data_IF_792769418552
#
_entry.id   IF_792769418552
#
_cell.length_a   1.000
_cell.length_b   1.000
_cell.length_c   1.000
_cell.angle_alpha   90.00
_cell.angle_beta   90.00
_cell.angle_gamma   90.00
#
_symmetry.space_group_name_H-M   'P 1'
#
loop_
_entity.id
_entity.type
_entity.pdbx_description
1 polymer ?
#
# COMPACT_ATOMS: atom_id res chain seq x y z
N UNK A 1 8.40 -14.55 7.90
CA UNK A 1 7.61 -15.90 8.08
C UNK A 1 7.54 -16.53 7.04
N UNK A 2 7.48 -18.28 6.66
CA UNK A 2 6.96 -18.52 5.47
C UNK A 2 5.33 -18.24 5.15
N UNK A 3 5.13 -18.36 3.49
CA UNK A 3 3.43 -18.04 3.25
C UNK A 3 2.82 -19.03 3.92
N UNK A 4 1.65 -19.17 4.46
CA UNK A 4 0.89 -20.22 4.93
C UNK A 4 -0.42 -19.74 4.84
N UNK A 5 -1.41 -20.87 4.57
CA UNK A 5 -3.10 -20.39 4.72
C UNK A 5 -3.35 -20.02 5.59
N UNK A 6 -4.21 -19.01 5.53
CA UNK A 6 -4.80 -18.16 6.60
C UNK A 6 -6.48 -17.57 6.75
N UNK A 7 -7.19 -18.64 7.10
CA UNK A 7 -8.69 -18.94 6.52
C UNK A 7 -9.86 -17.48 7.45
N UNK A 8 -8.86 -17.20 8.20
CA UNK A 8 -9.65 -16.49 9.22
C UNK A 8 -9.39 -14.68 8.68
N UNK A 9 -8.13 -14.49 7.84
CA UNK A 9 -8.14 -13.29 7.29
C UNK A 9 -9.61 -12.35 6.66
N UNK A 10 -9.77 -10.97 7.44
CA UNK A 10 -11.33 -10.77 7.12
C UNK A 10 -10.45 -9.36 6.24
N UNK A 11 -9.74 -8.98 6.47
CA UNK A 11 -9.06 -8.23 5.19
C UNK A 11 -7.82 -8.88 4.67
N UNK A 12 -7.79 -8.44 3.33
CA UNK A 12 -6.64 -8.97 2.30
C UNK A 12 -7.14 -9.96 2.27
N UNK A 13 -8.26 -10.34 1.75
CA UNK A 13 -8.87 -11.65 1.69
C UNK A 13 -8.40 -12.38 0.48
N UNK A 14 -7.87 -11.93 -0.69
CA UNK A 14 -6.96 -12.63 -1.42
C UNK A 14 -5.72 -13.48 -1.66
N UNK A 15 -4.54 -12.87 -0.12
CA UNK A 15 -3.82 -13.87 0.59
C UNK A 15 -4.64 -14.74 1.19
N UNK A 16 -5.88 -15.00 1.68
CA UNK A 16 -6.34 -15.97 2.50
C UNK A 16 -5.52 -17.53 2.60
N UNK A 17 -5.22 -17.98 0.75
CA UNK A 17 -4.83 -19.42 0.43
C UNK A 17 -3.12 -19.20 0.69
N UNK A 18 -2.92 -18.15 0.48
CA UNK A 18 -1.46 -18.18 0.72
C UNK A 18 -0.63 -16.70 1.59
N UNK A 19 -0.66 -16.61 2.61
CA UNK A 19 -0.59 -15.46 3.46
C UNK A 19 1.07 -15.02 4.38
N UNK A 20 1.65 -14.10 4.24
CA UNK A 20 2.44 -13.80 4.94
C UNK A 20 2.23 -13.52 6.91
N UNK A 21 1.17 -12.80 7.14
CA UNK A 21 0.74 -12.44 7.53
C UNK A 21 -0.63 -12.97 8.34
N UNK A 22 -0.77 -12.78 9.63
CA UNK A 22 -2.02 -12.98 10.39
C UNK A 22 -3.25 -11.96 10.81
N UNK A 23 -4.37 -12.37 10.54
CA UNK A 23 -5.59 -11.48 10.35
C UNK A 23 -5.29 -10.45 11.98
N UNK A 24 -5.12 -10.87 12.84
CA UNK A 24 -4.66 -9.56 14.19
C UNK A 24 -3.61 -8.23 13.38
N UNK A 25 -2.70 -9.34 12.61
CA UNK A 25 -1.38 -7.88 12.24
C UNK A 25 -2.12 -7.11 11.30
N UNK A 26 -2.83 -7.17 10.80
CA UNK A 26 -3.71 -6.25 9.26
C UNK A 26 -4.68 -5.65 9.84
N UNK A 27 -5.71 -5.95 11.13
CA UNK A 27 -6.56 -5.29 11.71
C UNK A 27 -5.69 -4.02 12.30
N UNK A 28 -4.41 -4.51 13.06
CA UNK A 28 -4.02 -3.42 13.49
C UNK A 28 -3.01 -2.95 12.89
N UNK A 29 -2.56 -3.02 11.40
CA UNK A 29 -2.18 -1.95 10.31
C UNK A 29 -3.40 -0.83 9.96
N UNK A 30 -4.74 -1.81 9.64
CA UNK A 30 -5.99 -1.28 9.15
C UNK A 30 -6.12 0.16 10.45
N UNK A 31 -6.16 -0.31 11.37
CA UNK A 31 -6.44 0.52 12.50
C UNK A 31 -5.57 1.78 12.73
N UNK A 32 -4.52 2.01 12.30
CA UNK A 32 -3.93 3.00 12.01
C UNK A 32 -3.90 3.80 10.51
N UNK A 33 -4.59 3.11 9.85
CA UNK A 33 -4.88 3.75 8.55
C UNK A 33 -5.83 4.99 8.70
N UNK A 34 -5.94 6.08 8.30
CA UNK A 34 -6.96 6.92 8.68
C UNK A 34 -7.40 7.35 7.08
N UNK A 35 -8.53 6.62 6.72
CA UNK A 35 -9.24 7.52 5.37
C UNK A 35 -8.65 8.45 4.85
N UNK A 36 -9.08 8.71 3.84
CA UNK A 36 -8.69 10.38 2.96
C UNK A 36 -10.26 10.15 2.88
N UNK A 37 -10.63 11.77 3.33
CA UNK A 37 -11.90 12.17 3.19
C UNK A 37 -12.61 12.85 1.49
N UNK A 38 -13.62 11.87 1.19
CA UNK A 38 -13.95 11.92 0.13
C UNK A 38 -13.00 11.10 -1.49
N UNK A 39 -12.08 10.62 -0.81
CA UNK A 39 -11.66 9.64 -1.57
C UNK A 39 -12.44 8.92 -2.62
N UNK A 40 -12.10 8.80 -3.89
CA UNK A 40 -12.79 7.34 -4.68
C UNK A 40 -12.79 6.38 -4.75
N UNK A 41 -13.33 5.28 -5.23
CA UNK A 41 -12.88 4.10 -5.23
C UNK A 41 -11.69 3.62 -5.65
N UNK A 42 -10.99 4.20 -6.45
CA UNK A 42 -9.74 3.81 -7.02
C UNK A 42 -8.90 4.37 -5.89
N UNK A 43 -8.87 5.64 -5.63
CA UNK A 43 -7.61 5.88 -4.29
C UNK A 43 -8.06 4.96 -2.80
N UNK A 44 -9.39 4.68 -2.72
CA UNK A 44 -9.39 3.91 -1.76
C UNK A 44 -8.66 2.18 -2.08
N UNK A 45 -8.98 1.58 -3.04
CA UNK A 45 -8.45 0.14 -3.30
C UNK A 45 -7.16 0.83 -3.54
N UNK A 46 -5.97 1.48 -4.11
CA UNK A 46 -4.91 1.78 -4.27
C UNK A 46 -4.08 1.47 -2.97
N UNK A 47 -5.12 2.37 -1.89
CA UNK A 47 -4.32 2.70 -0.24
C UNK A 47 -4.35 1.41 0.60
N UNK A 48 -5.56 0.72 -0.20
CA UNK A 48 -6.27 -0.90 0.41
C UNK A 48 -4.92 -2.38 0.25
N UNK A 49 -4.76 -2.02 -1.10
CA UNK A 49 -3.82 -2.97 -1.45
C UNK A 49 -2.40 -2.58 -1.12
N UNK A 50 -2.13 -1.04 -1.25
CA UNK A 50 -0.67 -1.21 -0.53
C UNK A 50 -0.70 -1.61 0.89
N UNK A 51 -2.11 -1.38 1.99
CA UNK A 51 -1.86 -1.86 3.15
C UNK A 51 -1.73 -3.56 3.46
N UNK A 52 -1.93 -3.85 2.44
CA UNK A 52 -1.91 -5.67 2.15
C UNK A 52 -0.55 -5.96 1.80
N UNK A 53 0.34 -5.44 1.56
CA UNK A 53 1.92 -5.78 0.88
C UNK A 53 2.40 -7.12 2.43
N UNK A 54 2.31 -6.78 3.46
CA UNK A 54 2.83 -7.40 4.41
C UNK A 54 2.03 -9.12 4.36
N UNK A 55 1.26 -9.57 3.82
CA UNK A 55 0.71 -10.26 3.84
C UNK A 55 0.71 -11.46 1.85
N UNK A 56 1.49 -10.37 1.79
CA UNK A 56 1.67 -10.86 0.16
C UNK A 56 3.01 -12.34 0.55
N UNK A 57 3.21 -13.62 -0.23
CA UNK A 57 3.84 -14.26 -0.30
C UNK A 57 5.12 -13.65 -0.66
N UNK A 58 5.41 -12.74 -1.46
CA UNK A 58 6.01 -12.16 -2.25
C UNK A 58 7.05 -11.09 -1.36
N UNK A 59 6.56 -10.57 -0.12
CA UNK A 59 7.11 -9.64 0.85
C UNK A 59 8.21 -9.14 0.53
N UNK A 60 9.00 -10.21 0.94
CA UNK A 60 10.82 -10.28 0.82
C UNK A 60 11.56 -9.69 -0.54
N UNK A 61 10.70 -9.51 -1.54
CA UNK A 61 11.18 -8.87 -3.09
C UNK A 61 11.09 -7.18 -2.23
N UNK A 62 10.20 -6.34 -1.82
CA UNK A 62 10.07 -5.27 -1.50
C UNK A 62 10.02 -4.46 -0.42
N UNK A 63 9.72 -5.45 0.75
CA UNK A 63 9.82 -4.92 2.30
C UNK A 63 11.22 -5.40 2.88
N UNK A 64 11.88 -5.06 3.39
CA UNK A 64 13.69 -4.72 3.57
C UNK A 64 13.92 -3.79 4.48
N UNK A 65 14.55 -3.89 5.39
CA UNK A 65 15.16 -2.91 6.65
C UNK A 65 14.04 -2.40 6.91
N UNK A 66 13.01 -3.40 7.31
CA UNK A 66 11.88 -2.22 7.98
C UNK A 66 11.13 -1.17 7.35
N UNK A 67 11.66 -0.88 5.40
CA UNK A 67 10.85 -0.52 4.60
C UNK A 67 10.52 -0.94 3.63
N UNK A 68 9.50 -0.41 3.45
CA UNK A 68 8.26 -0.93 1.89
C UNK A 68 9.13 0.12 0.71
N UNK A 69 9.21 -0.47 -0.16
CA UNK A 69 10.37 -0.06 -1.42
C UNK A 69 8.84 -0.52 -2.43
N UNK A 70 8.34 0.66 -2.77
CA UNK A 70 7.15 1.23 -3.89
C UNK A 70 7.88 1.44 -4.84
N UNK A 71 7.49 0.73 -6.14
CA UNK A 71 7.31 1.44 -7.32
C UNK A 71 6.79 3.14 -7.59
N UNK A 72 7.89 3.56 -8.55
CA UNK A 72 7.66 5.36 -8.30
C UNK A 72 5.89 4.95 -9.62
N UNK A 73 5.87 4.20 -10.82
CA UNK A 73 4.82 4.02 -11.29
C UNK A 73 3.67 3.74 -10.25
N UNK A 74 3.57 3.01 -9.06
CA UNK A 74 2.49 2.86 -8.56
C UNK A 74 2.22 3.81 -7.19
N UNK A 75 3.60 4.65 -7.26
CA UNK A 75 2.79 5.76 -6.30
C UNK A 75 2.53 7.58 -7.09
N UNK A 76 2.57 7.05 -8.24
CA UNK A 76 1.70 8.35 -9.58
C UNK A 76 0.52 7.78 -9.67
N UNK A 77 0.14 6.63 -9.71
CA UNK A 77 -1.27 5.95 -9.92
C UNK A 77 -1.70 6.03 -8.97
N UNK A 78 -1.41 5.95 -7.48
CA UNK A 78 -2.16 5.89 -6.74
C UNK A 78 -2.50 7.60 -6.15
N UNK A 79 -1.08 8.46 -6.29
CA UNK A 79 -1.49 10.12 -6.09
C UNK A 79 -2.90 10.47 -7.27
N UNK A 80 -2.43 9.88 -8.52
CA UNK A 80 -3.97 10.70 -9.55
C UNK A 80 -5.07 9.91 -8.76
N UNK A 81 -4.86 9.16 -8.79
CA UNK A 81 -6.43 8.59 -7.90
C UNK A 81 -6.84 9.68 -6.68
N UNK A 82 -5.56 9.63 -6.05
CA UNK A 82 -6.08 10.53 -4.78
C UNK A 82 -5.79 11.62 -4.29
N UNK A 83 -5.47 12.32 -5.79
CA UNK A 83 -4.88 13.96 -5.60
C UNK A 83 -6.51 14.79 -5.32
N UNK A 84 -7.51 14.54 -5.69
CA UNK A 84 -8.58 15.71 -4.71
C UNK A 84 -9.39 14.87 -3.61
N UNK A 85 -8.99 14.06 -2.93
CA UNK A 85 -9.19 13.47 -1.66
C UNK A 85 -8.56 14.30 -0.24
N UNK A 86 -8.85 14.30 0.90
CA UNK A 86 -8.72 15.46 2.01
C UNK A 86 -7.57 15.05 2.50
N UNK A 87 -6.32 15.05 2.93
CA UNK A 87 -5.51 14.76 3.82
C UNK A 87 -5.57 15.74 4.76
N UNK A 88 -6.24 15.74 6.43
CA UNK A 88 -5.84 16.88 6.78
C UNK A 88 -6.59 17.77 6.76
N UNK A 89 -7.81 18.13 6.14
CA UNK A 89 -8.70 19.31 5.27
C UNK A 89 -8.26 19.79 3.96
N UNK A 90 -6.77 19.43 3.63
CA UNK A 90 -6.26 20.04 2.10
C UNK A 90 -6.69 18.96 1.33
N UNK A 91 -6.80 18.99 0.25
CA UNK A 91 -6.51 18.20 -1.03
C UNK A 91 -4.72 17.75 -1.22
N UNK A 92 -4.85 16.42 -1.75
CA UNK A 92 -3.55 15.47 -1.49
C UNK A 92 -2.75 16.81 -2.49
N UNK A 93 -3.41 16.67 -3.77
CA UNK A 93 -2.68 17.57 -4.96
C UNK A 93 -2.09 18.92 -4.81
N UNK A 94 -2.59 19.69 -3.58
CA UNK A 94 -1.82 20.72 -2.68
C UNK A 94 -0.85 19.89 -1.89
N UNK A 95 -1.18 19.01 -1.27
CA UNK A 95 -0.30 19.04 -0.71
C UNK A 95 1.39 18.51 -0.52
N UNK A 96 1.15 18.00 -1.91
CA UNK A 96 2.49 16.82 -2.37
C UNK A 96 2.08 17.62 -3.76
N UNK A 97 3.52 17.55 -5.06
CA UNK A 97 3.93 17.84 -6.07
C UNK A 97 3.36 16.68 -7.24
N UNK A 98 3.87 15.28 -6.50
CA UNK A 98 3.91 14.06 -7.54
C UNK A 98 3.63 12.91 -6.85
N UNK A 99 3.24 11.89 -7.33
CA UNK A 99 3.04 10.49 -6.44
C UNK A 99 4.70 10.15 -5.65
N UNK A 100 5.69 10.57 -6.00
CA UNK A 100 6.92 10.29 -5.37
C UNK A 100 6.97 11.17 -3.93
N UNK A 101 6.55 12.37 -3.65
CA UNK A 101 6.16 13.01 -2.62
C UNK A 101 5.48 12.40 -2.16
N UNK A 102 4.15 11.96 -2.60
CA UNK A 102 3.28 11.63 -1.65
C UNK A 102 3.73 9.94 -0.69
N UNK A 103 4.52 8.98 -1.78
CA UNK A 103 4.98 8.25 -1.14
C UNK A 103 6.10 7.82 0.18
N UNK A 104 6.75 9.35 -0.22
CA UNK A 104 7.73 9.38 0.84
C UNK A 104 7.14 10.02 2.03
N UNK A 105 6.06 10.83 1.95
CA UNK A 105 5.45 10.91 2.84
C UNK A 105 5.22 10.28 4.16
N UNK A 106 4.68 9.23 3.53
CA UNK A 106 4.25 7.83 4.10
C UNK A 106 5.43 7.16 4.56
N UNK A 107 6.74 7.33 4.24
CA UNK A 107 8.10 6.90 4.93
C UNK A 107 8.62 5.48 4.24
N UNK A 108 7.77 5.18 2.76
CA UNK A 108 8.24 4.43 2.01
C UNK A 108 9.36 4.90 1.10
N UNK A 109 10.05 3.51 0.84
CA UNK A 109 11.43 3.91 0.02
C UNK A 109 11.03 3.48 -1.39
N UNK A 110 11.32 4.36 -2.51
CA UNK A 110 10.95 4.77 -3.77
C UNK A 110 12.05 3.70 -4.72
N UNK A 111 11.58 2.74 -5.74
CA UNK A 111 12.21 2.26 -6.73
C UNK A 111 11.96 2.72 -7.78
N UNK A 112 12.65 4.11 -8.61
CA UNK A 112 12.81 4.30 -10.01
C UNK A 112 12.18 3.33 -11.09
N UNK A 113 13.47 2.70 -11.17
CA UNK A 113 13.24 0.78 -12.05
C UNK A 113 11.72 0.72 -11.88
N UNK A 114 10.92 0.83 -12.93
CA UNK A 114 10.19 -0.32 -12.93
C UNK A 114 10.56 -1.46 -13.23
N UNK A 115 10.59 -2.22 -12.16
CA UNK A 115 11.31 -3.97 -11.91
C UNK A 115 9.98 -4.21 -10.59
N UNK A 116 8.87 -4.55 -10.91
CA UNK A 116 8.16 -5.55 -9.87
C UNK A 116 8.76 -6.36 -9.30
N UNK A 117 10.22 -6.96 -9.68
CA UNK A 117 11.05 -7.96 -8.90
C UNK A 117 11.45 -7.45 -7.51
N UNK A 118 11.76 -6.13 -7.73
CA UNK A 118 12.08 -5.57 -6.74
C UNK A 118 11.68 -4.80 -5.61
N UNK A 119 10.76 -4.18 -5.78
CA UNK A 119 9.32 -3.30 -5.32
C UNK A 119 7.61 -3.95 -5.64
N UNK A 120 7.58 -2.82 -4.60
CA UNK A 120 5.98 -3.21 -4.51
C UNK A 120 5.05 -2.63 -5.71
N UNK A 121 3.92 -3.51 -6.30
CA UNK A 121 3.46 -3.06 -6.97
C UNK A 121 2.20 -4.06 -7.16
N UNK A 122 0.97 -3.03 -7.15
CA UNK A 122 -0.54 -3.91 -7.30
C UNK A 122 -0.99 -4.57 -8.73
N UNK A 123 -0.52 -5.97 -8.37
CA UNK A 123 -0.93 -6.88 -9.72
C UNK A 123 -2.40 -7.16 -9.84
N UNK A 124 -3.09 -7.20 -8.57
CA UNK A 124 -4.61 -7.41 -8.40
C UNK A 124 -5.18 -7.44 -9.56
#
# INVERSE_FOLDING_TARGET
RAPSPQPALTNCTWFKENSCCRDNEVRLIFSQVRPLIGSSSDCTDFINALMCYVCSPMQYRFYRGERLHVCLSYCNQMYEACATALMKGIPVGELYANGREFCLSRRFEINDVNNSASCFFDDS
#
